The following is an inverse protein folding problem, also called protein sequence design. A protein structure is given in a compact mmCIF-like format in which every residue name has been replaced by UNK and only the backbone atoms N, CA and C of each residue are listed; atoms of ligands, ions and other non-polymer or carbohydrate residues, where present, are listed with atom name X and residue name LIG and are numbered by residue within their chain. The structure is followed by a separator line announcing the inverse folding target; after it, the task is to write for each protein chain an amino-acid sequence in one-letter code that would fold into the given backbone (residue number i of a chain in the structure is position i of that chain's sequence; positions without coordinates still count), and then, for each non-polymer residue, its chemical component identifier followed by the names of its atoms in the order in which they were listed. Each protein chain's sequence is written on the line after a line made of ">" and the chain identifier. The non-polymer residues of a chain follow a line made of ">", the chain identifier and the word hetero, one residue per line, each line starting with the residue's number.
data_IF_650545311598
#
_entry.id   IF_650545311598
#
_cell.length_a   1.000
_cell.length_b   1.000
_cell.length_c   1.000
_cell.angle_alpha   90.00
_cell.angle_beta   90.00
_cell.angle_gamma   90.00
#
_symmetry.space_group_name_H-M   'P 1'
#
loop_
_entity.id
_entity.type
_entity.pdbx_description
1 polymer ?
#
# COMPACT_ATOMS: atom_id res chain seq x y z
N UNK A 1 10.36 40.72 0.35
CA UNK A 1 9.89 39.82 0.32
C UNK A 1 10.35 38.60 0.21
N UNK A 2 11.08 38.21 0.52
CA UNK A 2 12.33 37.02 0.66
C UNK A 2 11.85 36.48 2.69
N UNK A 3 11.49 37.13 3.50
CA UNK A 3 11.60 37.04 4.84
C UNK A 3 10.37 36.47 5.14
N UNK A 4 9.44 37.10 4.39
CA UNK A 4 8.03 36.15 4.20
C UNK A 4 7.67 34.67 3.99
N UNK A 5 8.22 34.83 2.30
CA UNK A 5 7.66 33.42 1.51
C UNK A 5 8.70 32.64 2.22
N UNK A 6 9.95 32.38 2.38
CA UNK A 6 11.06 31.53 2.52
C UNK A 6 11.26 32.01 3.98
N UNK A 7 11.47 32.28 4.92
CA UNK A 7 12.25 32.66 6.25
C UNK A 7 11.30 32.08 7.38
N UNK A 8 9.76 32.53 7.13
CA UNK A 8 9.10 32.83 7.82
C UNK A 8 8.30 31.07 7.99
N UNK A 9 7.90 30.52 6.32
CA UNK A 9 7.50 29.01 6.18
C UNK A 9 8.62 28.23 7.13
N UNK A 10 9.61 28.08 7.02
CA UNK A 10 11.04 27.48 7.15
C UNK A 10 10.87 27.44 8.58
N UNK A 11 10.68 28.53 9.67
CA UNK A 11 11.03 28.83 10.85
C UNK A 11 10.05 27.75 11.47
N UNK A 12 8.57 28.43 11.04
CA UNK A 12 7.54 27.61 11.49
C UNK A 12 7.62 26.33 11.25
N UNK A 13 8.11 25.46 10.12
CA UNK A 13 8.20 23.80 9.80
C UNK A 13 9.54 23.57 10.90
N UNK A 14 10.51 24.23 10.93
CA UNK A 14 11.17 23.90 11.57
C UNK A 14 11.00 23.99 13.36
N UNK A 15 10.49 24.80 13.98
CA UNK A 15 10.12 24.63 15.33
C UNK A 15 8.79 23.62 16.23
N UNK A 16 7.97 23.91 14.73
CA UNK A 16 6.97 22.28 15.14
C UNK A 16 7.36 21.21 14.76
N UNK A 17 8.57 21.14 14.21
CA UNK A 17 9.30 19.99 13.51
C UNK A 17 10.16 19.08 14.76
N UNK A 18 11.06 20.15 15.68
CA UNK A 18 11.78 19.59 16.73
C UNK A 18 10.64 19.67 17.69
N UNK A 19 9.69 19.87 18.07
CA UNK A 19 8.80 20.21 18.71
C UNK A 19 8.37 19.19 18.52
N UNK A 20 7.55 18.35 17.69
CA UNK A 20 7.16 17.34 17.74
C UNK A 20 7.66 15.97 17.44
N UNK A 21 9.11 16.17 17.63
CA UNK A 21 10.43 14.96 17.50
C UNK A 21 10.45 15.01 19.20
N UNK A 22 10.74 16.15 20.07
CA UNK A 22 11.06 16.19 21.16
C UNK A 22 9.77 15.58 21.91
N UNK A 23 8.81 16.29 21.65
CA UNK A 23 7.45 15.53 22.73
C UNK A 23 7.22 13.96 22.36
N UNK A 24 8.11 13.66 21.03
CA UNK A 24 7.55 12.00 20.77
C UNK A 24 8.51 10.97 21.25
N UNK A 25 9.77 11.33 21.41
CA UNK A 25 10.65 10.49 22.10
C UNK A 25 11.01 11.08 23.55
N UNK A 26 10.87 12.07 24.21
CA UNK A 26 11.07 12.69 25.54
C UNK A 26 9.73 12.97 26.10
N UNK A 27 9.22 12.15 26.90
CA UNK A 27 7.58 12.26 27.19
C UNK A 27 7.34 12.78 28.50
N UNK A 28 7.34 13.73 28.99
CA UNK A 28 6.49 14.31 30.25
C UNK A 28 4.58 13.72 29.57
N UNK A 29 4.63 13.07 30.46
CA UNK A 29 2.56 13.15 30.30
C UNK A 29 1.86 14.27 29.97
N UNK A 30 2.12 15.51 30.39
CA UNK A 30 1.04 16.56 30.28
C UNK A 30 1.08 17.04 28.47
N UNK A 31 2.78 17.01 27.96
CA UNK A 31 3.08 17.58 27.04
C UNK A 31 2.39 16.37 25.77
N UNK A 32 2.61 15.03 26.02
CA UNK A 32 2.25 14.05 25.03
C UNK A 32 0.32 14.26 24.68
N UNK A 33 0.05 14.34 26.07
CA UNK A 33 -1.52 14.05 26.00
C UNK A 33 -1.99 15.27 25.19
N UNK A 34 -1.68 16.81 25.39
CA UNK A 34 -2.10 17.53 25.01
C UNK A 34 -2.04 18.12 23.51
N UNK A 35 -0.58 18.25 23.33
CA UNK A 35 0.19 18.22 21.91
C UNK A 35 -0.33 17.51 20.69
N UNK A 36 0.33 16.35 21.08
CA UNK A 36 -0.35 15.30 20.22
C UNK A 36 -1.06 15.08 20.08
N UNK A 37 -2.03 14.66 20.76
CA UNK A 37 -3.69 15.04 20.22
C UNK A 37 -3.99 15.87 19.24
N UNK A 38 -3.71 17.36 20.09
CA UNK A 38 -3.85 18.61 18.92
C UNK A 38 -3.13 18.37 17.39
N UNK A 39 -2.00 17.81 17.63
CA UNK A 39 -1.05 17.55 16.10
C UNK A 39 -1.98 16.62 15.29
N UNK A 40 -2.77 15.21 15.79
CA UNK A 40 -3.42 14.39 15.52
C UNK A 40 -4.99 14.73 14.89
N UNK A 41 -5.28 16.17 15.36
CA UNK A 41 -6.52 16.65 14.77
C UNK A 41 -6.11 17.91 13.54
N UNK A 42 -4.61 18.15 14.02
CA UNK A 42 -4.68 19.01 13.16
C UNK A 42 -4.32 17.60 11.55
N UNK A 43 -3.27 16.86 12.15
CA UNK A 43 -3.52 15.93 10.68
C UNK A 43 -4.77 15.14 9.79
N UNK A 44 -5.39 15.16 10.90
CA UNK A 44 -6.78 14.26 10.53
C UNK A 44 -7.49 15.42 10.05
N UNK A 45 -7.83 16.75 9.80
CA UNK A 45 -8.06 17.54 9.42
C UNK A 45 -7.51 18.20 7.11
N UNK A 46 -6.04 18.09 7.88
CA UNK A 46 -5.45 18.04 6.45
C UNK A 46 -5.60 16.77 5.32
N UNK A 47 -5.47 15.87 6.38
CA UNK A 47 -6.17 14.21 5.67
C UNK A 47 -7.04 14.41 5.21
N UNK A 48 -8.63 14.83 5.75
CA UNK A 48 -9.46 15.35 4.82
C UNK A 48 -9.52 15.80 3.91
N UNK A 49 -8.74 17.14 3.97
CA UNK A 49 -9.09 17.84 2.57
C UNK A 49 -7.92 17.17 1.60
N UNK A 50 -7.18 16.70 1.91
CA UNK A 50 -6.24 15.98 1.07
C UNK A 50 -7.10 14.87 0.69
N UNK A 51 -7.90 13.93 1.20
CA UNK A 51 -8.71 13.04 0.40
C UNK A 51 -9.60 13.57 -0.77
N UNK A 52 -10.81 14.92 -0.22
CA UNK A 52 -10.99 15.47 -0.73
C UNK A 52 -10.43 15.80 -2.40
N UNK A 53 -9.18 16.35 -2.15
CA UNK A 53 -8.24 16.90 -3.44
C UNK A 53 -7.76 15.41 -4.36
N UNK A 54 -7.75 14.65 -3.65
CA UNK A 54 -7.50 13.10 -4.12
C UNK A 54 -8.20 13.23 -5.39
N UNK A 55 -9.76 13.43 -4.61
CA UNK A 55 -10.76 12.72 -5.13
C UNK A 55 -11.57 13.47 -6.52
N UNK A 56 -11.36 14.63 -6.32
CA UNK A 56 -11.08 16.03 -7.33
C UNK A 56 -10.25 15.43 -8.55
N UNK A 57 -9.13 15.21 -8.27
CA UNK A 57 -8.28 14.96 -9.43
C UNK A 57 -8.57 14.07 -9.92
N UNK A 58 -8.59 12.86 -9.47
CA UNK A 58 -9.03 11.42 -10.03
C UNK A 58 -10.24 11.80 -11.59
N UNK A 59 -11.41 12.88 -10.40
CA UNK A 59 -12.89 12.96 -11.46
C UNK A 59 -11.97 13.80 -12.16
N UNK A 60 -11.17 14.86 -12.14
CA UNK A 60 -10.63 15.71 -13.02
C UNK A 60 -10.05 14.94 -14.11
N UNK A 61 -8.90 14.41 -13.62
CA UNK A 61 -8.53 13.12 -15.04
C UNK A 61 -9.81 12.39 -15.80
N UNK A 62 -10.69 11.98 -15.05
CA UNK A 62 -11.36 11.08 -15.64
C UNK A 62 -12.14 11.68 -16.87
N UNK A 63 -12.89 13.06 -16.26
CA UNK A 63 -13.00 14.16 -17.11
C UNK A 63 -12.98 14.81 -18.14
N UNK A 64 -11.19 14.89 -17.99
CA UNK A 64 -10.63 15.55 -19.56
C UNK A 64 -10.23 14.27 -20.11
N UNK A 65 -10.29 13.24 -19.68
CA UNK A 65 -10.57 11.96 -20.93
C UNK A 65 -11.42 12.05 -21.64
N UNK A 66 -12.63 11.89 -20.96
CA UNK A 66 -13.81 12.06 -21.16
C UNK A 66 -14.20 13.50 -22.07
N UNK A 67 -14.01 14.33 -21.93
CA UNK A 67 -13.80 16.00 -22.67
C UNK A 67 -13.43 15.39 -24.10
N UNK A 68 -11.82 14.58 -24.20
CA UNK A 68 -10.64 14.94 -25.41
C UNK A 68 -10.85 13.63 -26.13
N UNK A 69 -12.49 12.61 -25.53
CA UNK A 69 -12.31 11.51 -26.13
C UNK A 69 -10.82 10.45 -26.56
N UNK A 70 -10.16 10.66 -25.37
CA UNK A 70 -9.17 9.74 -25.90
C UNK A 70 -8.99 8.00 -25.73
N UNK A 71 -8.30 7.35 -26.35
CA UNK A 71 -8.44 6.20 -26.47
C UNK A 71 -8.97 5.27 -24.69
N UNK A 72 -9.95 4.42 -25.05
CA UNK A 72 -10.52 4.34 -23.57
C UNK A 72 -11.40 5.05 -22.39
N UNK A 73 -11.60 6.18 -23.12
CA UNK A 73 -12.63 7.44 -22.45
C UNK A 73 -13.92 6.54 -21.95
N UNK A 74 -14.37 5.32 -22.80
CA UNK A 74 -15.74 4.95 -22.04
C UNK A 74 -15.46 4.01 -21.03
N UNK A 75 -14.27 3.60 -20.69
CA UNK A 75 -14.00 3.22 -19.18
C UNK A 75 -13.93 3.95 -18.25
N UNK A 76 -13.96 5.49 -18.31
CA UNK A 76 -13.46 6.60 -17.46
C UNK A 76 -15.13 6.65 -16.69
N UNK A 77 -16.10 5.89 -17.55
CA UNK A 77 -17.57 6.04 -16.99
C UNK A 77 -17.76 5.48 -15.82
N UNK A 78 -16.91 4.22 -15.82
CA UNK A 78 -17.52 3.31 -15.08
C UNK A 78 -16.49 3.64 -13.08
N UNK A 79 -16.12 4.79 -13.67
CA UNK A 79 -15.29 5.81 -12.28
C UNK A 79 -16.40 6.04 -11.48
N UNK A 80 -17.35 6.88 -12.24
CA UNK A 80 -18.57 7.65 -11.54
C UNK A 80 -19.46 6.73 -11.56
N UNK A 81 -19.72 6.17 -11.56
CA UNK A 81 -20.94 4.90 -11.75
C UNK A 81 -20.81 4.09 -10.82
N UNK A 82 -19.51 3.39 -10.59
CA UNK A 82 -18.91 2.68 -9.03
C UNK A 82 -18.44 3.67 -8.01
N UNK A 83 -18.19 4.85 -8.24
CA UNK A 83 -18.31 5.87 -6.45
C UNK A 83 -19.82 5.85 -6.45
N UNK A 84 -20.33 6.21 -7.22
CA UNK A 84 -21.94 6.24 -6.86
C UNK A 84 -22.79 5.25 -6.30
N UNK A 85 -22.71 4.22 -6.98
CA UNK A 85 -22.66 2.95 -6.82
C UNK A 85 -22.49 2.09 -4.99
N UNK A 86 -20.94 2.76 -5.21
CA UNK A 86 -20.25 2.41 -3.49
C UNK A 86 -21.11 3.51 -2.31
N UNK A 87 -20.73 4.88 -3.25
CA UNK A 87 -21.69 5.74 -2.24
C UNK A 87 -22.97 5.61 -1.61
N UNK A 88 -23.62 4.90 -2.33
CA UNK A 88 -25.28 4.42 -1.87
C UNK A 88 -25.27 3.34 -1.18
N UNK A 89 -24.63 2.51 -1.34
CA UNK A 89 -24.49 1.62 -0.74
C UNK A 89 -23.73 1.65 0.68
N UNK A 90 -22.64 2.32 0.87
CA UNK A 90 -21.78 2.99 1.83
C UNK A 90 -23.48 3.73 3.34
N UNK A 91 -23.89 4.79 2.79
CA UNK A 91 -24.55 5.11 3.40
C UNK A 91 -26.02 4.48 3.89
N UNK A 92 -26.18 3.37 2.70
CA UNK A 92 -27.71 2.49 3.24
C UNK A 92 -27.35 1.41 4.38
N UNK A 93 -25.91 1.21 4.27
CA UNK A 93 -24.83 0.30 5.27
C UNK A 93 -24.53 1.21 6.15
N UNK A 94 -24.59 2.26 6.66
CA UNK A 94 -23.45 2.94 7.97
C UNK A 94 -22.47 2.48 7.72
N UNK A 95 -22.29 1.97 6.51
CA UNK A 95 -20.59 1.71 6.25
C UNK A 95 -20.00 0.75 6.69
N UNK A 96 -20.89 -0.47 7.48
CA UNK A 96 -20.78 -1.59 7.80
C UNK A 96 -20.62 -2.53 6.64
N UNK A 97 -19.69 -3.29 6.50
CA UNK A 97 -19.65 -4.80 5.67
C UNK A 97 -20.71 -5.69 5.88
N UNK A 98 -20.66 -6.07 7.60
CA UNK A 98 -21.88 -6.97 8.16
C UNK A 98 -22.98 -6.52 9.08
N UNK A 99 -24.07 -7.03 9.00
CA UNK A 99 -24.77 -6.64 10.27
C UNK A 99 -25.29 -7.89 10.71
N UNK A 100 -24.93 -8.65 11.93
CA UNK A 100 -24.76 -9.32 12.26
C UNK A 100 -24.56 -10.55 11.18
N UNK A 101 -25.05 -12.17 11.16
CA UNK A 101 -24.09 -12.86 10.41
C UNK A 101 -25.03 -12.64 8.75
N UNK A 102 -25.35 -11.66 8.54
CA UNK A 102 -25.59 -11.10 7.02
C UNK A 102 -25.32 -10.27 6.40
N UNK A 103 -24.98 -9.94 5.15
CA UNK A 103 -24.09 -9.38 4.01
C UNK A 103 -24.72 -7.43 4.17
N UNK A 104 -24.26 -6.48 4.14
CA UNK A 104 -25.03 -5.48 4.13
C UNK A 104 -24.72 -5.36 2.47
N UNK A 105 -25.28 -4.37 1.59
CA UNK A 105 -24.88 -4.27 0.51
C UNK A 105 -24.05 -3.44 0.41
N UNK A 106 -23.31 -2.95 1.04
CA UNK A 106 -21.72 -2.60 0.74
C UNK A 106 -20.49 -3.93 0.89
N UNK A 107 -21.05 -4.65 2.00
CA UNK A 107 -20.70 -5.75 1.98
C UNK A 107 -20.36 -6.69 1.12
N UNK A 108 -21.58 -6.88 0.14
CA UNK A 108 -22.10 -7.61 -1.29
C UNK A 108 -21.08 -6.77 -2.56
N UNK A 109 -20.76 -5.69 -2.52
CA UNK A 109 -20.29 -5.01 -3.71
C UNK A 109 -18.70 -5.42 -3.02
N UNK A 110 -18.14 -5.04 -1.62
CA UNK A 110 -16.61 -5.73 -1.35
C UNK A 110 -16.54 -7.21 -1.93
N UNK A 111 -17.38 -7.97 -1.16
CA UNK A 111 -17.12 -9.00 -1.47
C UNK A 111 -17.05 -9.87 -2.84
N UNK A 112 -18.26 -9.29 -3.53
CA UNK A 112 -18.39 -9.95 -4.82
C UNK A 112 -17.56 -8.84 -6.09
N UNK A 113 -17.64 -7.87 -5.51
CA UNK A 113 -17.50 -6.69 -7.26
C UNK A 113 -15.97 -6.49 -6.18
N UNK A 114 -15.18 -5.85 -6.30
CA UNK A 114 -14.32 -5.19 -5.27
C UNK A 114 -13.00 -6.35 -5.03
N UNK A 115 -13.52 -7.35 -4.37
CA UNK A 115 -12.37 -8.67 -4.60
C UNK A 115 -12.15 -9.45 -5.49
N UNK A 116 -13.08 -9.78 -6.38
CA UNK A 116 -13.38 -10.46 -7.61
C UNK A 116 -12.71 -9.53 -9.09
N UNK A 117 -12.44 -8.41 -8.47
CA UNK A 117 -11.98 -7.39 -9.10
C UNK A 117 -11.15 -7.73 -9.49
N UNK A 118 -10.41 -7.04 -7.74
CA UNK A 118 -8.79 -7.36 -7.80
C UNK A 118 -8.13 -8.42 -7.82
N UNK A 119 -9.06 -9.26 -7.47
CA UNK A 119 -8.19 -10.75 -7.97
C UNK A 119 -8.10 -11.04 -8.93
N UNK A 120 -8.87 -10.49 -10.32
CA UNK A 120 -8.84 -11.09 -11.77
C UNK A 120 -7.54 -9.66 -12.48
N UNK A 121 -7.47 -8.38 -11.78
CA UNK A 121 -6.48 -7.58 -11.94
C UNK A 121 -4.53 -8.75 -11.47
N UNK A 122 -4.48 -8.96 -10.54
CA UNK A 122 -4.11 -9.51 -9.71
C UNK A 122 -3.57 -11.01 -10.67
N UNK A 123 -4.60 -11.59 -10.94
CA UNK A 123 -4.10 -12.74 -12.01
C UNK A 123 -3.81 -12.22 -13.76
N UNK A 124 -3.74 -11.28 -13.58
CA UNK A 124 -3.59 -10.90 -15.08
C UNK A 124 -2.09 -10.74 -14.89
N UNK A 125 -2.05 -9.94 -14.02
CA UNK A 125 -0.24 -9.22 -13.41
C UNK A 125 0.20 -10.65 -13.01
N UNK A 126 -0.11 -11.51 -12.53
CA UNK A 126 0.65 -13.18 -12.14
C UNK A 126 0.57 -13.90 -13.43
N UNK A 127 -0.31 -13.55 -14.74
CA UNK A 127 0.38 -14.27 -15.98
C UNK A 127 1.22 -13.77 -16.45
N UNK A 128 1.67 -11.98 -16.58
CA UNK A 128 2.39 -11.62 -17.18
C UNK A 128 4.12 -11.46 -16.50
N UNK A 129 3.83 -11.99 -15.36
CA UNK A 129 4.87 -12.25 -14.06
C UNK A 129 5.43 -13.42 -14.85
N UNK A 130 4.77 -14.48 -14.94
CA UNK A 130 5.17 -16.01 -15.44
C UNK A 130 5.70 -16.32 -16.70
N UNK A 131 4.62 -15.29 -17.36
CA UNK A 131 5.58 -14.82 -18.85
C UNK A 131 6.82 -14.42 -19.59
N UNK A 132 6.59 -13.34 -18.86
CA UNK A 132 7.75 -12.95 -18.80
C UNK A 132 8.81 -13.53 -18.08
N UNK A 133 8.61 -13.97 -16.77
CA UNK A 133 10.38 -15.06 -16.24
C UNK A 133 9.90 -15.82 -17.13
N UNK A 134 9.61 -16.92 -17.50
CA UNK A 134 9.59 -17.83 -18.36
C UNK A 134 10.59 -17.59 -19.67
N UNK A 135 10.20 -16.60 -20.36
CA UNK A 135 10.84 -15.96 -21.63
C UNK A 135 12.48 -15.53 -20.86
N UNK A 136 12.55 -15.12 -19.88
CA UNK A 136 13.93 -14.08 -19.41
C UNK A 136 14.31 -14.94 -18.22
N UNK A 137 14.09 -16.03 -18.01
CA UNK A 137 14.82 -17.24 -16.89
C UNK A 137 15.79 -17.77 -17.41
N UNK A 138 16.45 -17.03 -17.62
CA UNK A 138 17.89 -18.61 -17.76
C UNK A 138 18.84 -18.06 -16.36
N UNK A 139 18.82 -19.64 -16.21
CA UNK A 139 19.65 -19.63 -14.68
C UNK A 139 21.24 -19.62 -15.01
N UNK A 140 21.68 -18.37 -15.13
CA UNK A 140 23.07 -18.30 -15.45
C UNK A 140 24.10 -18.30 -14.13
N UNK A 141 23.62 -17.77 -12.39
CA UNK A 141 24.65 -17.96 -11.38
C UNK A 141 24.14 -19.21 -10.73
N UNK A 142 24.35 -19.28 -9.64
CA UNK A 142 24.26 -19.86 -8.21
C UNK A 142 23.43 -19.18 -8.22
N UNK A 143 23.59 -17.71 -7.44
CA UNK A 143 22.30 -17.49 -6.66
C UNK A 143 20.72 -17.38 -7.41
N UNK A 144 20.86 -17.17 -8.46
CA UNK A 144 19.66 -17.25 -9.63
C UNK A 144 18.65 -18.59 -9.28
N UNK A 145 19.95 -19.73 -9.13
CA UNK A 145 19.56 -21.17 -8.93
C UNK A 145 19.06 -21.39 -7.50
N UNK A 146 19.61 -20.80 -6.66
CA UNK A 146 18.66 -20.81 -5.35
C UNK A 146 17.46 -20.01 -5.86
N UNK A 147 17.11 -18.95 -5.91
CA UNK A 147 16.10 -18.62 -6.09
C UNK A 147 14.94 -19.12 -6.99
N UNK A 148 15.58 -19.57 -7.93
CA UNK A 148 14.86 -20.46 -8.81
C UNK A 148 14.03 -22.05 -7.43
N UNK A 149 14.96 -22.42 -7.19
CA UNK A 149 14.80 -23.61 -6.35
C UNK A 149 13.51 -23.49 -5.49
N UNK A 150 13.95 -22.06 -4.34
CA UNK A 150 13.19 -21.62 -3.56
C UNK A 150 11.21 -21.25 -3.91
N UNK A 151 11.43 -20.41 -5.34
CA UNK A 151 10.42 -20.39 -6.02
C UNK A 151 9.43 -22.13 -6.47
N UNK A 152 10.36 -22.69 -6.64
CA UNK A 152 9.94 -24.04 -7.32
C UNK A 152 8.92 -24.51 -6.19
N UNK A 153 9.79 -24.75 -4.71
CA UNK A 153 9.20 -25.57 -4.13
C UNK A 153 8.14 -24.27 -2.96
N UNK A 154 8.50 -23.28 -3.53
CA UNK A 154 6.81 -22.31 -2.65
C UNK A 154 5.84 -22.89 -3.17
N UNK A 155 6.05 -22.63 -5.03
CA UNK A 155 4.51 -22.90 -6.06
C UNK A 155 3.80 -24.52 -5.86
N UNK A 156 4.98 -25.50 -5.79
CA UNK A 156 4.56 -26.69 -5.05
C UNK A 156 3.98 -27.08 -3.65
N UNK A 157 4.53 -26.55 -2.93
CA UNK A 157 3.44 -26.91 -1.83
C UNK A 157 2.48 -25.88 -1.40
N UNK A 158 1.89 -24.81 -2.24
CA UNK A 158 0.68 -24.12 -2.61
C UNK A 158 -0.13 -24.56 -2.89
N UNK A 159 -0.08 -25.62 -4.49
CA UNK A 159 -0.79 -26.26 -5.06
C UNK A 159 -1.45 -27.70 -4.56
N UNK A 160 -2.38 -28.02 -3.96
CA UNK A 160 -3.37 -29.10 -4.08
C UNK A 160 -2.29 -30.59 -4.16
N UNK A 161 -2.26 -30.53 -5.74
CA UNK A 161 -1.81 -31.18 -6.45
C UNK A 161 0.11 -31.55 -6.19
N UNK A 162 0.72 -30.67 -5.74
CA UNK A 162 2.03 -30.24 -5.33
C UNK A 162 2.14 -31.06 -3.80
N UNK A 163 1.17 -31.21 -2.75
CA UNK A 163 0.95 -31.85 -1.49
C UNK A 163 1.07 -33.30 -1.90
N UNK A 164 0.24 -34.35 -2.68
CA UNK A 164 0.31 -35.21 -3.20
C UNK A 164 1.28 -35.74 -3.59
N UNK A 165 1.89 -34.80 -4.71
CA UNK A 165 3.09 -35.86 -5.12
C UNK A 165 4.05 -35.43 -4.59
N UNK A 166 4.46 -34.48 -3.79
CA UNK A 166 5.35 -34.78 -2.66
C UNK A 166 5.15 -36.10 -1.33
N UNK A 167 4.21 -36.07 -1.01
CA UNK A 167 4.28 -37.31 -0.05
C UNK A 167 4.12 -38.54 -0.73
N UNK A 168 3.99 -39.25 -2.40
CA UNK A 168 4.21 -39.78 -2.73
C UNK A 168 5.59 -39.92 -3.39
N UNK A 169 6.74 -38.89 -3.49
CA UNK A 169 7.76 -38.74 -3.91
C UNK A 169 8.89 -38.78 -2.81
N UNK A 170 8.53 -38.49 -1.47
CA UNK A 170 9.07 -38.18 -0.59
C UNK A 170 8.63 -38.75 0.74
N UNK A 171 8.43 -39.81 0.78
CA UNK A 171 7.31 -40.83 1.84
C UNK A 171 8.75 -41.05 2.83
N UNK A 172 9.54 -41.48 2.65
CA UNK A 172 10.83 -41.47 3.69
C UNK A 172 10.90 -40.32 4.44
N UNK A 173 10.75 -39.09 4.38
CA UNK A 173 11.47 -37.81 4.91
C UNK A 173 10.80 -37.20 5.80
N UNK A 174 9.63 -37.78 5.81
CA UNK A 174 8.23 -37.26 7.17
C UNK A 174 8.28 -35.73 7.22
N UNK A 175 8.85 -35.39 5.86
CA UNK A 175 8.70 -33.67 6.06
C UNK A 175 7.66 -33.23 5.20
N UNK A 176 6.46 -32.69 5.32
CA UNK A 176 5.63 -31.70 4.79
C UNK A 176 6.13 -30.62 3.62
N UNK A 177 5.97 -30.66 2.25
CA UNK A 177 6.00 -29.74 1.65
C UNK A 177 5.57 -28.68 2.78
N UNK A 178 4.27 -28.48 2.90
CA UNK A 178 3.74 -27.03 3.73
C UNK A 178 4.77 -26.84 4.65
N UNK A 179 5.68 -27.19 5.34
CA UNK A 179 6.50 -27.19 6.49
C UNK A 179 7.47 -25.99 5.59
N UNK A 180 8.43 -26.96 4.82
CA UNK A 180 9.46 -26.09 3.56
C UNK A 180 8.59 -24.41 3.57
N UNK A 181 7.68 -24.71 2.42
CA UNK A 181 6.81 -23.64 1.95
C UNK A 181 6.67 -22.36 3.83
N UNK A 182 5.95 -22.87 4.62
CA UNK A 182 6.33 -22.12 5.92
C UNK A 182 7.61 -21.52 6.47
N UNK A 183 8.43 -21.91 6.30
CA UNK A 183 10.14 -22.26 6.30
C UNK A 183 10.43 -20.70 5.41
N UNK A 184 9.96 -21.06 4.21
CA UNK A 184 9.97 -19.82 3.51
C UNK A 184 9.72 -18.41 3.57
N UNK A 185 8.17 -18.47 4.07
CA UNK A 185 7.44 -16.93 3.92
C UNK A 185 8.07 -16.68 5.61
N UNK A 186 8.14 -17.73 6.44
CA UNK A 186 8.31 -16.92 7.67
C UNK A 186 9.80 -16.35 8.05
N UNK A 187 10.67 -16.86 7.14
CA UNK A 187 12.02 -17.06 7.62
C UNK A 187 12.77 -15.94 7.20
N UNK A 188 12.61 -16.00 5.29
CA UNK A 188 13.37 -15.45 4.56
C UNK A 188 13.10 -14.77 3.62
N UNK A 189 11.34 -14.65 3.63
CA UNK A 189 10.35 -13.22 3.15
C UNK A 189 10.04 -12.68 4.50
N UNK A 190 10.37 -13.03 5.49
CA UNK A 190 9.73 -12.02 6.51
C UNK A 190 10.83 -11.03 7.02
N UNK A 191 11.97 -11.65 6.85
CA UNK A 191 13.05 -10.76 6.65
C UNK A 191 13.67 -9.97 5.66
N UNK A 192 12.95 -10.36 4.65
CA UNK A 192 13.30 -9.11 3.65
C UNK A 192 11.89 -8.44 3.51
N UNK A 193 10.98 -8.65 3.88
CA UNK A 193 9.70 -7.43 3.96
C UNK A 193 10.09 -6.84 5.23
N UNK A 194 10.99 -6.86 6.44
CA UNK A 194 11.43 -6.49 7.40
C UNK A 194 12.63 -5.31 6.68
N UNK A 195 13.68 -5.96 6.14
CA UNK A 195 14.19 -5.09 5.39
C UNK A 195 13.81 -3.93 4.34
N UNK A 196 12.83 -4.28 4.13
CA UNK A 196 12.16 -3.43 2.69
C UNK A 196 11.39 -2.01 3.68
N UNK A 197 10.48 -2.30 5.01
CA UNK A 197 10.23 -1.71 5.65
C UNK A 197 11.26 -0.81 6.64
N UNK A 198 12.08 -1.22 7.51
CA UNK A 198 12.97 -0.48 7.61
C UNK A 198 13.45 0.62 6.76
N UNK A 199 13.62 0.39 5.38
CA UNK A 199 14.36 1.03 4.75
C UNK A 199 13.60 2.46 3.88
N UNK A 200 12.04 2.21 3.94
CA UNK A 200 11.15 2.66 3.82
C UNK A 200 11.16 4.17 5.12
N UNK A 201 11.07 3.26 6.18
CA UNK A 201 10.99 4.24 7.48
C UNK A 201 12.08 5.00 7.65
N UNK A 202 13.53 4.68 7.65
CA UNK A 202 14.85 5.28 7.21
C UNK A 202 14.44 6.62 6.67
N UNK A 203 14.12 6.03 4.75
CA UNK A 203 13.91 6.91 4.12
C UNK A 203 12.72 8.36 4.42
N UNK A 204 11.47 7.82 4.92
CA UNK A 204 10.89 8.72 5.28
C UNK A 204 11.11 9.73 6.51
N UNK A 205 11.97 8.93 7.64
CA UNK A 205 12.64 9.78 8.64
C UNK A 205 14.23 11.37 7.93
N UNK A 206 14.69 10.34 7.24
CA UNK A 206 16.06 11.22 5.88
C UNK A 206 14.77 12.54 5.33
N UNK A 207 13.90 12.13 4.95
CA UNK A 207 12.89 12.60 4.28
C UNK A 207 12.52 13.95 4.71
N UNK A 208 11.52 13.35 6.04
CA UNK A 208 11.40 14.36 7.09
C UNK A 208 12.26 15.70 7.67
N UNK A 209 13.76 15.00 7.92
CA UNK A 209 14.52 16.31 8.43
C UNK A 209 14.90 16.66 7.58
N UNK A 210 15.34 16.58 6.18
CA UNK A 210 15.13 17.24 4.80
C UNK A 210 14.43 18.69 5.09
N UNK A 211 13.39 18.46 5.09
CA UNK A 211 11.99 19.08 5.27
C UNK A 211 12.00 19.84 6.82
N UNK A 212 12.43 19.56 8.02
CA UNK A 212 12.50 20.42 8.99
C UNK A 212 13.44 21.08 9.15
N UNK A 213 15.11 20.76 8.67
CA UNK A 213 16.12 21.89 8.44
C UNK A 213 15.91 22.49 7.25
N UNK A 214 15.12 22.56 6.60
CA UNK A 214 15.35 23.34 5.43
C UNK A 214 15.57 23.28 4.20
N UNK A 215 16.00 22.02 4.04
CA UNK A 215 16.97 21.41 2.81
C UNK A 215 16.70 21.15 1.87
N UNK A 216 15.68 20.41 1.82
CA UNK A 216 13.98 20.76 0.78
C UNK A 216 13.14 21.15 0.98
N UNK A 217 12.52 21.62 -0.30
CA UNK A 217 11.83 22.73 -0.21
C UNK A 217 10.78 23.06 -0.82
N UNK A 218 10.22 21.97 -1.40
CA UNK A 218 9.71 21.71 -2.64
C UNK A 218 7.84 22.05 -2.19
N UNK A 219 7.68 21.93 -0.88
CA UNK A 219 6.53 22.22 -0.78
C UNK A 219 6.43 24.01 -0.21
N UNK A 220 6.93 24.75 -0.48
CA UNK A 220 6.88 26.33 -0.55
C UNK A 220 6.28 26.92 -2.02
N UNK A 221 6.01 25.69 -2.52
CA UNK A 221 5.92 25.76 -4.11
C UNK A 221 7.18 26.40 -5.15
N UNK A 222 7.15 26.27 -6.24
CA UNK A 222 8.14 27.00 -7.06
C UNK A 222 8.26 28.62 -7.53
N UNK A 223 9.38 29.17 -6.97
CA UNK A 223 9.11 30.55 -7.52
C UNK A 223 9.85 30.04 -9.31
#
# INVERSE_FOLDING_TARGET
>A
MMLIKRYIPLAIVFVFGIMTLATYYIPPKLAQDYYLETMNKWINIVAAFAFLLALLSLFYSHYNKIKRKVDGWGYSIFVYIGFLVVVVCAIKSEGQLMTGPALTSLGWIFRFLYNTLSASMFAVLAYYIVSTAFRSFRIKTLQAFVLFMAALFFIIGKVPLGNVLWNKLFFWTNVSISQVTDWIINVPSVAAKRGIMIGIAVGAIVTSLKIIFGIERQYMGKD
#
